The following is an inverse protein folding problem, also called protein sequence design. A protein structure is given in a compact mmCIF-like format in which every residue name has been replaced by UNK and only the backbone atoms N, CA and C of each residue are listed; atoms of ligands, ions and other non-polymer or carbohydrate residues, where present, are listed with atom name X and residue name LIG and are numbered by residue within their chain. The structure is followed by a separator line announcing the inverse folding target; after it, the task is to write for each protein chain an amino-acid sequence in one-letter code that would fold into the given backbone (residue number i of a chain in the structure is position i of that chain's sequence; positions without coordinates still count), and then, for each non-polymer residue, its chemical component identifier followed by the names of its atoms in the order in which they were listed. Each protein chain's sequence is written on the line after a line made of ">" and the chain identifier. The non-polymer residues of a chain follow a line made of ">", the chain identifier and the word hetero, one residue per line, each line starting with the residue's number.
data_IF_705200932397
#
_entry.id   IF_705200932397
#
_cell.length_a   1.000
_cell.length_b   1.000
_cell.length_c   1.000
_cell.angle_alpha   90.00
_cell.angle_beta   90.00
_cell.angle_gamma   90.00
#
_symmetry.space_group_name_H-M   'P 1'
#
loop_
_entity.id
_entity.type
_entity.pdbx_description
1 polymer ?
#
# COMPACT_ATOMS: atom_id res chain seq x y z
N UNK A 1 -7.28 -16.43 26.15
CA UNK A 1 -7.42 -16.61 24.24
C UNK A 1 -5.98 -17.75 24.13
N UNK A 2 -4.64 -16.99 24.58
CA UNK A 2 -3.90 -17.65 23.67
C UNK A 2 -2.80 -18.43 24.77
N UNK A 3 -2.30 -20.14 24.19
CA UNK A 3 -1.86 -20.87 24.94
C UNK A 3 -0.23 -20.54 25.49
N UNK A 4 0.06 -19.15 24.08
CA UNK A 4 1.34 -18.68 24.58
C UNK A 4 1.09 -16.97 23.73
N UNK A 5 1.87 -16.19 24.23
CA UNK A 5 2.45 -14.84 24.08
C UNK A 5 3.26 -14.57 24.52
N UNK A 6 3.99 -13.91 23.69
CA UNK A 6 5.61 -13.54 24.08
C UNK A 6 5.41 -11.76 24.36
N UNK A 7 5.73 -11.65 25.52
CA UNK A 7 5.69 -10.08 25.96
C UNK A 7 6.73 -9.20 25.47
N UNK A 8 7.72 -9.67 25.02
CA UNK A 8 8.63 -9.07 23.88
C UNK A 8 7.84 -8.71 22.45
N UNK A 9 7.62 -7.28 21.99
CA UNK A 9 7.19 -7.18 20.42
C UNK A 9 7.98 -7.73 19.45
N UNK A 10 7.72 -8.55 18.76
CA UNK A 10 8.42 -9.11 17.60
C UNK A 10 8.69 -7.76 16.65
N UNK A 11 8.01 -6.98 16.38
CA UNK A 11 8.00 -5.83 15.61
C UNK A 11 7.07 -4.67 16.42
N UNK A 12 8.11 -3.58 16.24
CA UNK A 12 7.19 -2.14 16.27
C UNK A 12 6.91 -1.09 15.62
N UNK A 13 5.67 -0.59 15.63
CA UNK A 13 5.82 0.31 15.08
C UNK A 13 5.16 2.01 15.15
N UNK A 14 4.95 2.98 14.52
CA UNK A 14 4.08 3.93 15.31
C UNK A 14 3.22 4.23 16.31
N UNK A 15 2.46 3.03 16.18
CA UNK A 15 0.94 3.26 16.83
C UNK A 15 0.77 2.05 17.25
N UNK A 16 1.29 1.17 16.69
CA UNK A 16 1.29 -0.45 17.41
C UNK A 16 2.42 -0.79 17.50
N UNK A 17 2.31 -2.36 18.49
CA UNK A 17 3.44 -3.33 18.74
C UNK A 17 2.57 -4.65 18.00
N UNK A 18 4.00 -5.50 17.49
CA UNK A 18 3.20 -6.79 17.17
C UNK A 18 4.20 -7.85 17.66
N UNK A 19 2.97 -8.66 18.65
CA UNK A 19 3.90 -9.99 19.20
C UNK A 19 3.14 -10.84 18.47
N UNK A 20 4.02 -12.25 18.95
CA UNK A 20 4.12 -13.48 18.12
C UNK A 20 3.03 -13.98 19.79
N UNK A 21 2.12 -14.90 19.40
CA UNK A 21 1.42 -15.74 19.79
C UNK A 21 1.08 -17.18 19.45
N UNK A 22 0.19 -17.99 19.97
CA UNK A 22 -0.22 -19.27 19.60
C UNK A 22 -1.63 -19.39 20.52
N UNK A 23 -2.67 -19.47 19.69
CA UNK A 23 -4.00 -19.80 19.57
C UNK A 23 -3.86 -21.21 21.05
N UNK A 24 -5.36 -21.55 21.31
CA UNK A 24 -4.87 -22.79 22.12
C UNK A 24 -4.85 -24.36 21.37
N UNK A 25 -5.07 -23.80 20.35
CA UNK A 25 -5.33 -24.89 19.65
C UNK A 25 -3.50 -25.65 18.83
N UNK A 26 -2.82 -24.69 19.11
CA UNK A 26 -1.29 -24.41 18.98
C UNK A 26 -1.16 -23.87 17.77
N UNK A 27 -2.46 -23.22 17.02
CA UNK A 27 -1.90 -22.35 15.55
C UNK A 27 -1.34 -21.15 15.69
N UNK A 28 -0.08 -20.75 15.01
CA UNK A 28 0.77 -19.49 15.34
C UNK A 28 0.09 -18.60 14.57
N UNK A 29 0.41 -17.22 15.62
CA UNK A 29 -0.39 -16.02 15.54
C UNK A 29 0.58 -14.91 15.42
N UNK A 30 0.11 -13.69 15.00
CA UNK A 30 0.13 -12.41 15.13
C UNK A 30 -0.92 -11.44 15.82
N UNK A 31 -0.50 -10.80 16.88
CA UNK A 31 -1.30 -9.46 17.69
C UNK A 31 -0.76 -8.68 17.37
N UNK A 32 -1.64 -7.87 16.96
CA UNK A 32 -1.34 -6.31 16.71
C UNK A 32 -1.93 -5.50 17.35
N UNK A 33 -1.25 -4.79 18.36
CA UNK A 33 -2.07 -4.21 19.38
C UNK A 33 -1.38 -2.51 19.85
N UNK A 34 -2.54 -2.22 19.84
CA UNK A 34 -2.24 0.24 19.46
C UNK A 34 -1.66 0.39 21.04
N UNK A 35 -0.97 0.91 21.16
CA UNK A 35 0.04 1.23 21.94
C UNK A 35 -1.01 2.06 22.94
N UNK A 36 -0.59 1.80 24.33
CA UNK A 36 -1.54 2.30 25.37
C UNK A 36 -1.21 4.51 25.08
N UNK A 37 -2.55 4.86 25.32
CA UNK A 37 -2.65 6.12 25.12
C UNK A 37 -2.08 6.85 23.64
N UNK A 38 -2.02 6.15 23.06
CA UNK A 38 -1.78 6.52 21.37
C UNK A 38 -2.64 7.44 20.54
N UNK A 39 -4.47 7.53 20.90
CA UNK A 39 -5.26 8.26 20.90
C UNK A 39 -5.01 9.83 20.89
N UNK A 40 -4.31 10.07 22.28
CA UNK A 40 -4.50 11.32 22.51
C UNK A 40 -3.08 12.15 22.74
N UNK A 41 -1.68 10.95 22.12
CA UNK A 41 -0.84 11.26 21.67
C UNK A 41 -0.56 12.14 19.94
N UNK A 42 -2.14 11.38 19.26
CA UNK A 42 -2.59 11.59 17.87
C UNK A 42 -2.85 12.80 17.99
N UNK A 43 -3.88 12.83 18.77
CA UNK A 43 -5.04 14.39 18.66
C UNK A 43 -3.72 15.46 19.28
N UNK A 44 -3.00 15.46 19.79
CA UNK A 44 -2.01 16.11 20.44
C UNK A 44 -1.14 16.72 19.32
N UNK A 45 -1.10 16.05 18.04
CA UNK A 45 0.32 15.73 17.12
C UNK A 45 -0.57 16.88 16.28
N UNK A 46 -2.20 16.32 15.81
CA UNK A 46 -2.78 17.27 14.78
C UNK A 46 -2.82 18.29 15.17
N UNK A 47 -3.71 18.85 16.38
CA UNK A 47 -3.44 19.89 16.59
C UNK A 47 -2.29 21.26 16.63
N UNK A 48 -1.30 20.36 16.59
CA UNK A 48 0.42 20.81 16.41
C UNK A 48 0.66 20.94 14.76
N UNK A 49 -0.04 20.21 13.92
CA UNK A 49 -0.04 20.25 12.79
C UNK A 49 -1.03 21.19 12.05
N UNK A 50 -1.70 21.12 12.79
CA UNK A 50 -2.69 22.14 12.24
C UNK A 50 -2.50 23.87 12.28
N UNK A 51 -1.95 23.81 14.13
CA UNK A 51 -1.45 25.48 13.93
C UNK A 51 -0.27 26.09 12.93
N UNK A 52 0.67 24.76 12.74
CA UNK A 52 1.59 25.05 12.14
C UNK A 52 1.10 25.44 10.50
N UNK A 53 0.65 24.40 9.89
CA UNK A 53 -0.63 24.45 8.65
C UNK A 53 -1.37 26.40 8.61
N UNK A 54 -1.55 26.58 9.65
CA UNK A 54 -2.74 27.90 9.82
C UNK A 54 -1.43 29.21 9.63
N UNK A 55 -0.30 28.66 10.18
CA UNK A 55 1.04 29.87 10.12
C UNK A 55 1.31 29.90 9.14
N UNK A 56 2.06 28.42 8.09
CA UNK A 56 1.95 28.44 7.00
C UNK A 56 0.98 29.24 5.70
N UNK A 57 -0.35 28.69 5.85
CA UNK A 57 -1.25 29.24 5.37
C UNK A 57 -1.10 30.75 5.43
N UNK A 58 -1.08 31.40 6.38
CA UNK A 58 -0.85 32.79 6.68
C UNK A 58 0.15 33.93 6.30
N UNK A 59 1.27 33.20 6.37
CA UNK A 59 2.65 33.97 6.18
C UNK A 59 3.56 33.53 5.16
N UNK A 60 3.27 32.38 4.42
CA UNK A 60 3.82 31.64 3.41
C UNK A 60 3.02 32.00 2.12
N UNK A 61 3.78 32.92 1.61
CA UNK A 61 2.92 33.12 0.01
C UNK A 61 2.62 32.16 -0.90
N UNK A 62 4.01 31.31 -1.40
CA UNK A 62 4.09 30.29 -1.73
C UNK A 62 3.62 29.09 -1.33
N UNK A 63 3.52 28.99 -0.27
CA UNK A 63 2.09 27.68 0.71
C UNK A 63 1.55 27.21 0.62
N UNK A 64 0.46 28.21 0.01
CA UNK A 64 -0.79 28.59 -0.52
C UNK A 64 -1.25 27.59 -1.47
N UNK A 65 -0.13 27.10 -2.64
CA UNK A 65 -0.36 26.18 -3.30
C UNK A 65 -0.51 24.82 -2.97
N UNK A 66 0.48 25.00 -1.56
CA UNK A 66 0.36 22.96 -1.15
C UNK A 66 -1.16 23.02 -0.20
N UNK A 67 -2.02 24.02 -0.26
CA UNK A 67 -3.46 23.65 0.78
C UNK A 67 -3.07 22.99 2.09
N UNK A 68 -1.91 23.65 2.57
CA UNK A 68 -1.58 22.81 4.36
C UNK A 68 -2.56 22.52 5.22
N UNK A 69 -3.33 23.27 5.15
CA UNK A 69 -4.71 22.85 6.03
C UNK A 69 -5.55 21.91 5.55
N UNK A 70 -5.53 21.54 4.00
CA UNK A 70 -6.43 20.08 3.48
C UNK A 70 -5.52 19.14 3.33
N UNK A 71 -4.07 19.52 3.45
CA UNK A 71 -3.28 18.23 3.75
C UNK A 71 -2.88 17.89 4.99
N UNK A 72 -3.55 18.42 6.39
CA UNK A 72 -3.72 17.79 7.51
C UNK A 72 -4.70 17.48 7.89
N UNK A 73 -5.86 17.87 6.87
CA UNK A 73 -7.14 16.89 6.93
C UNK A 73 -7.53 15.84 6.35
N UNK A 74 -6.78 15.72 5.72
CA UNK A 74 -6.78 14.18 4.72
C UNK A 74 -5.53 13.47 5.42
N UNK A 75 -4.61 14.03 6.31
CA UNK A 75 -3.30 13.43 7.29
C UNK A 75 -4.37 12.87 8.41
N UNK A 76 -5.30 13.62 9.25
CA UNK A 76 -6.15 13.68 10.13
C UNK A 76 -6.95 12.20 9.99
N UNK A 77 -7.50 12.09 8.80
CA UNK A 77 -8.79 11.61 8.85
C UNK A 77 -8.13 10.18 8.44
N UNK A 78 -6.77 10.09 7.62
CA UNK A 78 -6.08 8.89 7.24
C UNK A 78 -5.24 8.04 9.15
N UNK A 79 -4.95 8.55 9.91
CA UNK A 79 -4.06 8.45 10.94
C UNK A 79 -5.21 7.99 11.90
N UNK A 80 -6.26 8.72 12.05
CA UNK A 80 -7.92 8.37 12.79
C UNK A 80 -8.63 7.00 12.18
N UNK A 81 -8.45 6.54 10.99
CA UNK A 81 -8.19 5.36 10.73
C UNK A 81 -7.90 4.58 11.12
N UNK A 82 -6.28 4.43 10.56
CA UNK A 82 -5.67 3.55 11.04
C UNK A 82 -5.58 3.26 13.14
N UNK A 83 -6.38 3.70 13.81
CA UNK A 83 -6.98 3.56 15.35
C UNK A 83 -8.05 2.40 15.58
N UNK A 84 -8.48 2.03 14.24
CA UNK A 84 -9.68 0.59 14.54
C UNK A 84 -9.01 -0.33 13.42
N UNK A 85 -8.22 -1.05 14.10
CA UNK A 85 -7.71 -2.21 13.84
C UNK A 85 -8.43 -3.27 12.99
N UNK A 86 -9.65 -2.89 13.34
CA UNK A 86 -11.29 -4.14 12.67
C UNK A 86 -11.19 -3.31 10.98
N UNK A 87 -10.90 -2.29 11.55
CA UNK A 87 -11.05 -1.77 9.25
C UNK A 87 -9.50 -2.90 8.60
N UNK A 88 -8.44 -2.59 9.74
CA UNK A 88 -7.57 -3.43 9.08
C UNK A 88 -7.81 -5.10 8.62
N UNK A 89 -8.09 -5.37 9.51
CA UNK A 89 -9.00 -7.01 9.64
C UNK A 89 -10.00 -7.18 8.84
N UNK A 90 -10.65 -6.48 8.57
CA UNK A 90 -12.14 -6.48 7.50
C UNK A 90 -10.94 -5.68 5.82
N UNK A 91 -9.86 -5.22 5.67
CA UNK A 91 -9.33 -5.03 4.63
C UNK A 91 -8.78 -6.49 4.44
N UNK A 92 -7.96 -7.08 5.72
CA UNK A 92 -6.78 -8.45 5.46
C UNK A 92 -7.76 -8.98 5.14
N UNK A 93 -9.24 -9.46 5.33
CA UNK A 93 -10.08 -10.35 4.85
C UNK A 93 -10.55 -10.66 3.15
N UNK A 94 -10.80 -9.05 3.21
CA UNK A 94 -11.55 -8.55 1.73
C UNK A 94 -10.56 -8.92 0.67
N UNK A 95 -9.12 -8.65 1.12
CA UNK A 95 -8.14 -8.81 -0.17
C UNK A 95 -7.62 -10.45 -0.31
N UNK A 96 -7.45 -10.97 1.21
CA UNK A 96 -7.52 -12.47 1.03
C UNK A 96 -9.02 -13.38 0.13
N UNK A 97 -9.83 -13.16 0.06
CA UNK A 97 -10.90 -13.40 -0.62
C UNK A 97 -10.68 -13.05 -2.09
N UNK A 98 -9.90 -12.14 -2.49
CA UNK A 98 -10.39 -11.59 -4.10
C UNK A 98 -8.64 -12.45 -4.43
N UNK A 99 -8.16 -12.50 -3.43
CA UNK A 99 -6.68 -13.68 -4.24
C UNK A 99 -7.17 -15.64 -3.26
N UNK A 100 -8.37 -15.62 -3.23
CA UNK A 100 -8.39 -17.00 -2.96
C UNK A 100 -8.21 -18.19 -4.24
N UNK A 101 -7.57 -18.97 -3.68
CA UNK A 101 -6.21 -19.43 -4.99
C UNK A 101 -5.67 -19.13 -5.56
N UNK A 102 -4.85 -18.51 -5.89
CA UNK A 102 -3.62 -16.89 -6.04
C UNK A 102 -2.86 -18.01 -6.34
N UNK A 103 -1.68 -18.38 -7.05
CA UNK A 103 -0.24 -19.03 -6.58
C UNK A 103 0.32 -17.58 -6.96
N UNK A 104 -0.03 -16.11 -6.85
CA UNK A 104 0.83 -15.28 -6.99
C UNK A 104 0.79 -14.39 -5.46
N UNK A 105 -0.26 -14.56 -4.91
CA UNK A 105 -0.47 -13.51 -3.73
C UNK A 105 -0.99 -14.56 -2.27
N UNK A 106 -0.10 -14.45 -1.12
CA UNK A 106 -0.74 -15.04 0.12
C UNK A 106 -1.19 -13.91 0.77
N UNK A 107 -2.23 -13.53 1.43
CA UNK A 107 -2.83 -12.91 2.39
C UNK A 107 -3.38 -13.76 3.52
N UNK A 108 -2.64 -13.56 5.31
CA UNK A 108 -3.27 -13.82 6.11
C UNK A 108 -5.01 -14.33 6.50
N UNK A 109 -4.91 -15.51 7.19
CA UNK A 109 -6.17 -15.66 7.83
C UNK A 109 -6.24 -14.78 9.22
N UNK A 110 -7.57 -13.86 9.36
CA UNK A 110 -7.84 -13.02 10.52
C UNK A 110 -8.84 -13.99 10.85
N UNK A 111 -8.29 -14.09 12.59
CA UNK A 111 -9.22 -14.47 13.65
C UNK A 111 -9.96 -13.68 14.04
N UNK A 112 -11.10 -13.29 13.45
CA UNK A 112 -12.39 -12.40 13.64
C UNK A 112 -12.47 -12.35 15.54
N UNK A 113 -13.03 -13.50 15.76
CA UNK A 113 -13.10 -13.88 17.56
C UNK A 113 -12.23 -13.13 18.42
N UNK A 114 -11.11 -12.79 17.99
CA UNK A 114 -10.48 -12.39 18.70
C UNK A 114 -9.60 -11.18 18.47
N UNK A 115 -10.16 -10.24 17.19
CA UNK A 115 -9.94 -9.32 16.95
C UNK A 115 -11.34 -8.21 17.55
N UNK A 116 -10.65 -6.82 18.47
CA UNK A 116 -11.25 -5.79 18.28
C UNK A 116 -10.75 -4.43 17.90
N UNK A 117 -11.11 -3.09 18.10
CA UNK A 117 -10.41 -2.13 17.42
C UNK A 117 -9.25 -1.67 18.01
N UNK A 118 -8.95 -2.43 18.95
CA UNK A 118 -7.17 -2.04 19.77
C UNK A 118 -6.38 -3.37 19.34
N UNK A 119 -6.89 -4.16 19.23
CA UNK A 119 -6.08 -5.46 18.33
C UNK A 119 -6.93 -6.28 17.47
N UNK A 120 -5.64 -6.54 16.45
CA UNK A 120 -5.92 -7.43 15.63
C UNK A 120 -5.36 -8.54 15.64
N UNK A 121 -6.05 -10.07 15.04
CA UNK A 121 -5.21 -11.15 15.67
C UNK A 121 -5.16 -11.53 14.03
N UNK A 122 -4.00 -12.52 13.27
CA UNK A 122 -4.04 -12.83 12.36
C UNK A 122 -2.94 -13.98 12.28
N UNK A 123 -3.03 -14.84 11.17
CA UNK A 123 -2.28 -15.75 10.82
C UNK A 123 -1.03 -15.44 10.73
N UNK A 124 0.05 -15.96 11.62
CA UNK A 124 1.86 -16.25 11.32
C UNK A 124 2.13 -16.37 10.06
N UNK A 125 2.51 -15.01 9.06
CA UNK A 125 3.21 -15.37 8.30
C UNK A 125 4.80 -15.92 7.92
N UNK A 126 5.50 -17.04 7.89
CA UNK A 126 7.25 -17.01 7.49
C UNK A 126 7.42 -17.47 6.32
N UNK A 127 8.47 -16.35 6.00
CA UNK A 127 8.48 -15.70 4.72
C UNK A 127 10.01 -15.10 4.66
N UNK A 128 11.17 -15.06 3.57
CA UNK A 128 12.08 -14.26 3.08
C UNK A 128 11.67 -13.11 3.12
N UNK A 129 11.97 -11.78 3.83
CA UNK A 129 11.39 -10.23 3.41
C UNK A 129 11.93 -10.04 1.95
N UNK A 130 11.05 -9.90 1.07
CA UNK A 130 11.58 -9.01 -0.16
C UNK A 130 12.42 -8.28 -0.60
N UNK A 131 13.33 -7.46 -0.08
CA UNK A 131 14.02 -6.46 0.33
C UNK A 131 15.63 -7.16 0.40
N UNK A 132 15.43 -8.79 0.78
CA UNK A 132 16.46 -9.90 1.07
C UNK A 132 17.19 -10.08 -0.04
N UNK A 133 17.10 -9.56 -0.93
CA UNK A 133 18.21 -10.19 -2.11
C UNK A 133 19.05 -11.60 -2.04
N UNK A 134 19.86 -11.02 -0.75
CA UNK A 134 20.80 -12.15 -1.09
C UNK A 134 20.14 -13.63 -0.31
N UNK A 135 19.30 -13.24 0.62
CA UNK A 135 18.77 -14.67 1.15
C UNK A 135 18.08 -14.98 -0.08
N UNK A 136 17.10 -14.34 -0.90
CA UNK A 136 16.21 -15.05 -2.20
C UNK A 136 16.88 -15.68 -3.26
N UNK A 137 18.16 -14.87 -3.46
CA UNK A 137 19.29 -15.79 -4.28
C UNK A 137 19.69 -17.07 -3.68
N UNK A 138 20.03 -16.97 -2.11
CA UNK A 138 20.45 -18.27 -1.56
C UNK A 138 19.60 -19.69 -1.76
N UNK A 139 18.09 -19.04 -1.30
CA UNK A 139 17.41 -19.75 -1.95
C UNK A 139 16.91 -20.49 -3.39
N UNK A 140 17.64 -19.76 -4.30
CA UNK A 140 17.31 -20.10 -5.71
C UNK A 140 16.12 -19.45 -6.41
N UNK A 141 15.60 -18.38 -5.67
CA UNK A 141 14.59 -18.16 -5.89
C UNK A 141 14.37 -17.01 -7.12
N UNK A 142 13.65 -18.02 -8.65
CA UNK A 142 13.17 -16.99 -9.45
C UNK A 142 12.93 -15.75 -9.80
N UNK A 143 13.48 -15.08 -9.31
CA UNK A 143 13.52 -13.70 -9.17
C UNK A 143 12.73 -12.67 -10.47
N UNK A 144 12.93 -13.14 -11.97
CA UNK A 144 11.97 -13.07 -13.00
C UNK A 144 10.64 -13.37 -12.79
N UNK A 145 10.08 -14.41 -12.63
CA UNK A 145 8.92 -14.89 -12.33
C UNK A 145 8.35 -14.46 -11.22
N UNK A 146 9.03 -13.54 -9.71
CA UNK A 146 8.89 -12.93 -8.62
C UNK A 146 8.14 -11.33 -9.18
N UNK A 147 9.43 -10.96 -9.96
CA UNK A 147 9.23 -9.19 -10.51
C UNK A 147 7.94 -9.55 -11.08
N UNK A 148 7.67 -10.46 -12.13
CA UNK A 148 6.45 -10.89 -13.39
C UNK A 148 5.26 -10.88 -12.07
N UNK A 149 5.27 -11.55 -11.34
CA UNK A 149 4.42 -11.66 -10.37
C UNK A 149 3.90 -10.27 -9.62
N UNK A 150 4.88 -9.63 -9.11
CA UNK A 150 4.37 -8.32 -8.55
C UNK A 150 3.70 -7.71 -9.32
N UNK A 151 4.14 -7.36 -10.68
CA UNK A 151 3.39 -6.21 -11.42
C UNK A 151 1.91 -6.56 -11.90
N UNK A 152 2.00 -8.30 -11.82
CA UNK A 152 0.54 -8.93 -12.18
C UNK A 152 -0.30 -8.60 -10.91
N UNK A 153 -0.10 -8.84 -9.90
CA UNK A 153 -0.69 -8.69 -8.58
C UNK A 153 -1.35 -7.03 -8.36
N UNK A 154 -0.16 -6.18 -8.78
CA UNK A 154 -0.42 -4.29 -8.91
C UNK A 154 -1.89 -4.46 -9.97
N UNK A 155 -1.75 -4.75 -11.23
CA UNK A 155 -2.50 -4.53 -12.04
C UNK A 155 -3.65 -5.21 -11.63
N UNK A 156 -4.03 -6.74 -11.45
CA UNK A 156 -4.91 -7.29 -10.95
C UNK A 156 -5.89 -6.45 -9.56
N UNK A 157 -5.00 -5.86 -8.64
CA UNK A 157 -5.71 -5.48 -7.54
C UNK A 157 -6.44 -4.20 -8.39
N UNK A 158 -5.72 -3.45 -8.88
CA UNK A 158 -5.94 -1.80 -9.11
C UNK A 158 -7.11 -2.08 -10.50
N UNK A 159 -7.12 -3.27 -11.15
CA UNK A 159 -7.88 -2.95 -12.54
C UNK A 159 -9.46 -3.71 -12.53
N UNK A 160 -8.95 -5.16 -11.91
CA UNK A 160 -9.98 -6.20 -11.82
C UNK A 160 -10.48 -6.12 -10.10
N UNK A 161 -10.10 -5.89 -9.01
CA UNK A 161 -10.48 -6.10 -7.79
C UNK A 161 -10.89 -4.51 -7.59
N UNK A 162 -10.49 -3.41 -7.81
CA UNK A 162 -10.37 -2.31 -7.66
C UNK A 162 -10.16 -1.97 -6.62
N UNK A 163 -9.53 -2.68 -5.52
CA UNK A 163 -8.77 -2.96 -4.09
C UNK A 163 -7.58 -3.21 -4.26
N UNK A 164 -6.69 -2.57 -3.93
CA UNK A 164 -5.81 -2.29 -3.53
C UNK A 164 -4.73 -2.06 -2.75
N UNK A 165 -3.80 -2.96 -2.17
CA UNK A 165 -2.88 -2.02 -1.10
C UNK A 165 -1.93 -1.26 -1.38
N UNK A 166 -2.38 -0.30 -1.18
CA UNK A 166 -1.57 1.19 -1.60
C UNK A 166 0.22 1.69 -0.85
N UNK A 167 0.32 0.56 0.51
CA UNK A 167 1.60 0.61 0.80
C UNK A 167 2.19 -0.93 0.63
N UNK A 168 2.32 -1.22 -0.46
CA UNK A 168 3.02 -2.48 -0.90
C UNK A 168 4.77 -2.15 -0.75
N UNK A 169 5.25 -1.44 0.76
CA UNK A 169 6.54 -1.26 0.74
C UNK A 169 7.24 -2.58 0.93
N UNK A 170 8.56 -3.02 0.78
CA UNK A 170 9.73 -3.81 0.84
C UNK A 170 9.35 -4.43 2.57
N UNK A 171 9.39 -4.11 3.26
CA UNK A 171 8.41 -3.95 5.43
C UNK A 171 7.48 -5.00 5.41
N UNK A 172 6.63 -5.35 4.16
CA UNK A 172 5.19 -5.07 4.66
C UNK A 172 5.20 -6.86 3.56
N UNK A 173 6.01 -7.23 2.96
CA UNK A 173 5.96 -8.36 1.90
C UNK A 173 6.80 -8.99 1.82
N UNK A 174 6.62 -10.20 2.53
CA UNK A 174 7.79 -11.89 2.38
C UNK A 174 7.64 -12.51 1.02
N UNK A 175 8.61 -13.51 0.67
CA UNK A 175 8.30 -14.53 -0.36
C UNK A 175 8.56 -15.85 0.52
N UNK A 176 7.23 -16.25 0.26
CA UNK A 176 7.24 -17.72 0.27
C UNK A 176 8.22 -18.74 -0.92
N UNK A 177 9.36 -19.21 -0.78
CA UNK A 177 10.07 -19.74 -1.72
C UNK A 177 10.55 -21.43 -1.70
N UNK A 178 9.37 -21.95 -0.94
CA UNK A 178 9.59 -23.38 -1.16
C UNK A 178 9.38 -24.23 -2.24
N UNK A 179 9.31 -23.37 -3.59
CA UNK A 179 9.25 -23.38 -4.55
C UNK A 179 9.93 -22.23 -5.07
N UNK A 180 11.36 -22.44 -5.59
CA UNK A 180 11.94 -21.31 -6.80
C UNK A 180 11.48 -21.27 -7.34
N UNK A 181 11.01 -21.99 -8.20
CA UNK A 181 10.23 -21.76 -9.74
C UNK A 181 9.27 -20.86 -9.75
N UNK A 182 8.55 -20.93 -8.61
CA UNK A 182 6.80 -20.72 -8.28
C UNK A 182 6.92 -19.93 -7.02
N UNK A 183 7.73 -18.95 -6.69
CA UNK A 183 7.71 -17.74 -5.86
C UNK A 183 6.49 -17.27 -5.27
N UNK A 184 5.87 -17.30 -4.19
CA UNK A 184 4.46 -16.86 -3.86
C UNK A 184 4.76 -15.81 -2.74
N UNK A 185 4.47 -14.50 -3.22
CA UNK A 185 3.98 -13.14 -2.64
C UNK A 185 3.42 -13.77 -1.42
N UNK A 186 3.53 -12.89 0.18
CA UNK A 186 3.00 -13.10 1.38
C UNK A 186 3.02 -11.73 1.95
N UNK A 187 1.74 -10.72 1.56
CA UNK A 187 1.72 -9.26 1.97
C UNK A 187 1.20 -9.77 3.95
N UNK A 188 1.97 -8.74 4.58
CA UNK A 188 1.51 -8.53 5.65
C UNK A 188 1.21 -6.66 5.97
N UNK A 189 0.17 -6.53 7.24
CA UNK A 189 -0.23 -5.18 7.14
C UNK A 189 -0.91 -4.21 5.86
N UNK A 190 -2.10 -4.42 6.31
CA UNK A 190 -3.16 -3.94 5.35
C UNK A 190 -4.36 -2.41 5.48
N UNK A 191 -3.29 -1.70 6.63
CA UNK A 191 -3.91 -0.78 7.05
C UNK A 191 -4.04 0.46 5.95
N UNK A 192 -3.30 0.29 4.76
CA UNK A 192 -4.05 1.44 3.95
C UNK A 192 -4.36 0.17 2.28
N UNK A 193 -5.75 0.73 2.51
CA UNK A 193 -6.24 0.16 1.14
C UNK A 193 -6.81 1.23 0.31
N UNK A 194 -6.47 0.96 -0.98
CA UNK A 194 -7.26 2.29 -1.84
C UNK A 194 -8.21 1.53 -2.94
N UNK A 195 -9.57 2.44 -3.13
CA UNK A 195 -9.90 1.70 -3.92
C UNK A 195 -10.04 2.78 -4.77
N UNK A 196 -10.63 2.74 -6.53
CA UNK A 196 -10.96 3.84 -7.31
C UNK A 196 -11.85 3.89 -7.94
N UNK A 197 -12.45 5.43 -8.47
CA UNK A 197 -14.06 5.78 -9.17
C UNK A 197 -13.74 5.00 -10.27
N UNK A 198 -14.99 4.67 -10.42
CA UNK A 198 -15.22 4.30 -11.95
C UNK A 198 -14.26 4.95 -13.49
N UNK A 199 -14.17 6.23 -13.17
CA UNK A 199 -13.58 7.85 -13.90
C UNK A 199 -12.40 7.34 -13.82
N UNK A 200 -11.76 7.63 -12.71
CA UNK A 200 -10.88 7.09 -12.73
C UNK A 200 -9.65 5.94 -12.45
N UNK A 201 -10.56 5.19 -12.50
CA UNK A 201 -10.10 3.54 -12.94
C UNK A 201 -9.80 3.22 -14.83
N UNK A 202 -10.59 4.22 -15.14
CA UNK A 202 -10.73 4.42 -16.97
C UNK A 202 -9.39 5.42 -17.16
N UNK A 203 -9.87 6.05 -16.42
CA UNK A 203 -8.59 7.24 -16.55
C UNK A 203 -6.97 6.62 -16.51
N UNK A 204 -6.88 5.85 -15.57
CA UNK A 204 -5.71 4.99 -15.39
C UNK A 204 -5.60 4.49 -16.44
N UNK A 205 -6.65 3.11 -16.91
CA UNK A 205 -6.59 2.13 -17.64
C UNK A 205 -6.00 2.70 -19.18
N UNK A 206 -6.59 3.89 -19.52
CA UNK A 206 -6.39 4.78 -20.94
C UNK A 206 -4.99 5.28 -21.32
N UNK A 207 -4.78 5.69 -19.97
CA UNK A 207 -3.24 6.35 -19.85
C UNK A 207 -2.05 5.41 -20.14
N UNK A 208 -2.22 4.37 -19.66
CA UNK A 208 -1.09 2.92 -19.83
C UNK A 208 -1.38 2.43 -20.85
N UNK A 209 -2.52 1.75 -21.78
CA UNK A 209 -2.82 1.65 -23.02
C UNK A 209 -2.01 2.80 -23.99
N UNK A 210 -2.86 4.31 -23.56
CA UNK A 210 -1.94 5.06 -24.51
C UNK A 210 -0.36 5.14 -24.54
N UNK A 211 0.04 5.04 -23.32
CA UNK A 211 1.76 5.02 -22.78
C UNK A 211 2.20 3.93 -23.67
N UNK A 212 1.65 2.39 -23.68
CA UNK A 212 2.35 1.63 -24.08
C UNK A 212 2.42 1.66 -25.95
N UNK A 213 1.38 2.03 -26.12
CA UNK A 213 1.24 2.42 -27.22
C UNK A 213 2.09 3.88 -28.43
N UNK A 214 2.91 4.70 -26.88
CA UNK A 214 2.98 5.26 -27.61
C UNK A 214 2.53 6.82 -28.24
N UNK A 215 1.08 6.89 -27.59
CA UNK A 215 0.05 7.75 -27.95
C UNK A 215 0.25 9.17 -26.56
N UNK A 216 1.58 9.58 -26.85
CA UNK A 216 1.62 10.87 -26.25
C UNK A 216 0.71 11.86 -26.51
N UNK A 217 -0.13 11.76 -27.33
CA UNK A 217 -1.37 12.97 -27.72
C UNK A 217 -2.67 12.45 -26.60
N UNK A 218 -2.46 11.04 -26.96
CA UNK A 218 -3.81 10.60 -26.28
C UNK A 218 -3.18 10.80 -24.56
N UNK A 219 -2.54 10.71 -24.04
CA UNK A 219 -2.24 10.57 -22.98
C UNK A 219 -2.34 12.54 -21.82
N UNK A 220 -1.80 13.13 -23.14
CA UNK A 220 -2.22 14.56 -22.76
C UNK A 220 -3.69 15.06 -22.57
N UNK A 221 -4.04 13.85 -23.61
CA UNK A 221 -5.97 14.43 -23.83
C UNK A 221 -6.55 13.51 -22.68
N UNK A 222 -6.32 12.56 -21.98
CA UNK A 222 -6.81 12.16 -20.75
C UNK A 222 -6.32 13.01 -19.40
N UNK A 223 -5.51 13.10 -19.63
CA UNK A 223 -5.15 14.33 -18.51
C UNK A 223 -5.73 15.74 -18.00
N UNK A 224 -5.90 16.51 -19.69
CA UNK A 224 -7.16 17.07 -19.73
C UNK A 224 -8.33 16.86 -18.93
N UNK A 225 -8.82 15.95 -19.87
CA UNK A 225 -10.30 15.09 -19.64
C UNK A 225 -10.77 15.11 -18.11
N UNK A 226 -9.51 14.31 -17.15
CA UNK A 226 -9.57 14.10 -16.08
C UNK A 226 -9.28 15.24 -14.81
N UNK A 227 -9.22 16.29 -15.46
CA UNK A 227 -8.82 17.34 -14.64
C UNK A 227 -7.60 17.78 -13.57
N UNK A 228 -6.86 16.64 -14.16
CA UNK A 228 -5.52 16.62 -13.26
C UNK A 228 -4.54 17.94 -13.49
N UNK A 229 -5.03 18.06 -15.00
CA UNK A 229 -3.95 19.92 -15.14
C UNK A 229 -5.28 20.35 -15.87
N UNK A 230 -5.07 21.47 -15.76
CA UNK A 230 -5.91 22.86 -15.45
C UNK A 230 -6.51 22.96 -17.41
N UNK A 231 -8.43 22.64 -17.26
CA UNK A 231 -8.45 22.84 -18.56
C UNK A 231 -8.32 23.40 -20.06
N UNK A 232 -7.32 24.61 -19.81
CA UNK A 232 -7.04 25.52 -20.63
C UNK A 232 -5.12 25.30 -21.01
N UNK A 233 -4.95 24.12 -20.78
CA UNK A 233 -3.78 23.83 -20.93
C UNK A 233 -3.57 22.74 -22.35
N UNK A 234 -2.39 23.49 -22.92
CA UNK A 234 -2.16 23.34 -24.35
C UNK A 234 -1.75 21.81 -24.16
N UNK A 235 -2.86 21.85 -25.63
CA UNK A 235 -2.33 19.93 -25.62
C UNK A 235 -1.44 19.35 -26.11
N UNK A 236 -0.89 20.22 -26.88
CA UNK A 236 0.82 20.20 -27.87
C UNK A 236 1.60 20.93 -26.85
N UNK A 237 1.87 21.42 -25.77
CA UNK A 237 2.74 21.66 -25.12
C UNK A 237 3.10 20.52 -24.12
N UNK A 238 1.70 19.87 -23.38
CA UNK A 238 1.41 19.03 -22.67
C UNK A 238 2.50 17.74 -23.54
N UNK A 239 1.76 17.50 -24.21
CA UNK A 239 2.06 16.14 -25.22
C UNK A 239 3.91 16.13 -25.24
N UNK A 240 4.43 17.23 -25.68
CA UNK A 240 5.54 17.52 -25.93
C UNK A 240 6.57 17.38 -24.37
N UNK A 241 6.38 17.82 -23.59
CA UNK A 241 6.59 17.66 -22.41
C UNK A 241 6.44 16.30 -21.86
N UNK A 242 5.15 15.07 -21.75
CA UNK A 242 4.45 13.95 -21.30
C UNK A 242 6.14 13.13 -22.37
N UNK A 243 6.36 13.59 -23.99
CA UNK A 243 6.98 12.56 -24.61
C UNK A 243 8.68 12.82 -23.87
N UNK A 244 9.37 13.64 -23.16
CA UNK A 244 10.23 13.91 -22.88
C UNK A 244 10.38 13.19 -21.93
N UNK A 245 9.62 12.96 -20.85
CA UNK A 245 9.78 12.13 -19.79
C UNK A 245 9.56 10.31 -20.17
N UNK A 246 8.79 10.35 -20.85
CA UNK A 246 8.67 8.64 -21.56
C UNK A 246 9.41 8.25 -22.34
N UNK A 247 9.79 8.96 -23.11
CA UNK A 247 10.83 8.58 -24.24
C UNK A 247 12.52 8.00 -23.43
N UNK A 248 12.60 8.47 -22.52
CA UNK A 248 14.14 8.04 -22.11
C UNK A 248 13.73 6.74 -21.17
N UNK A 249 12.36 6.24 -21.16
CA UNK A 249 12.15 4.95 -20.04
C UNK A 249 11.84 3.66 -21.19
N UNK A 250 11.32 4.14 -22.66
CA UNK A 250 11.48 3.32 -23.31
C UNK A 250 12.99 2.67 -23.87
N UNK A 251 14.04 3.79 -23.96
CA UNK A 251 14.92 3.19 -24.31
C UNK A 251 16.06 2.98 -23.43
N UNK A 252 15.75 2.41 -22.03
CA UNK A 252 16.48 2.08 -20.81
C UNK A 252 16.47 0.52 -21.14
N UNK A 253 17.25 -0.66 -21.39
CA UNK A 253 17.26 -2.01 -21.02
C UNK A 253 16.64 -2.17 -19.65
N UNK A 254 15.99 -3.05 -19.76
CA UNK A 254 15.49 -3.57 -18.07
C UNK A 254 16.30 -3.66 -17.36
N UNK A 255 17.63 -4.14 -17.35
CA UNK A 255 18.80 -3.88 -16.61
C UNK A 255 19.00 -3.02 -15.60
N UNK A 256 18.95 -2.17 -15.75
CA UNK A 256 19.34 -1.09 -14.91
C UNK A 256 18.01 -0.34 -14.10
#
# INVERSE_FOLDING_TARGET
>A
VFSRFDDEPFAAASIAQVHTAALRDGTEVIVKLLRPGVRELIDRDIDVLYALASLADQYWTLGKRLRPLEAVKEYEKTIINELDLMREAANTAQLRRNFENSEMLYVPEVYFDYCKPQVLVQERIYGIPISDIEALRAAETNIQVLAENGVEIFFTQVFHHNFFHADMHPGNIFVIADDPERPLYAAVDFGIIGTLSPTDQKYLAGNFLAFFDRDYYRIAKLHIDSRWVPADTRIDELESAIRSVCEPIFNKPLSE
#
